data_IF_221471360380
#
_entry.id   IF_221471360380
#
_cell.length_a   1.000
_cell.length_b   1.000
_cell.length_c   1.000
_cell.angle_alpha   90.00
_cell.angle_beta   90.00
_cell.angle_gamma   90.00
#
_symmetry.space_group_name_H-M   'P 1'
#
loop_
_entity.id
_entity.type
_entity.pdbx_description
1 polymer ?
#
# COMPACT_ATOMS: atom_id res chain seq x y z
N UNK A 1 27.21 2.23 17.15
CA UNK A 1 26.88 2.65 17.35
C UNK A 1 25.98 2.60 15.76
N UNK A 2 24.59 2.37 15.47
CA UNK A 2 23.86 2.34 14.23
C UNK A 2 24.41 2.85 13.44
N UNK A 3 25.04 3.11 12.22
CA UNK A 3 25.38 4.39 11.01
C UNK A 3 23.64 4.92 10.83
N UNK A 4 23.64 6.14 10.97
CA UNK A 4 22.39 6.77 10.58
C UNK A 4 21.92 6.65 9.19
N UNK A 5 23.14 6.32 8.01
CA UNK A 5 23.56 5.85 6.94
C UNK A 5 22.23 4.36 6.71
N UNK A 6 22.86 3.51 7.40
CA UNK A 6 22.45 2.30 7.43
C UNK A 6 20.83 2.15 8.10
N UNK A 7 20.55 2.96 8.96
CA UNK A 7 18.87 3.52 9.06
C UNK A 7 17.93 4.09 8.22
N UNK A 8 18.75 5.04 7.11
CA UNK A 8 18.23 5.70 6.08
C UNK A 8 17.96 4.29 4.68
N UNK A 9 18.92 4.02 4.96
CA UNK A 9 18.67 2.60 3.82
C UNK A 9 17.95 1.56 4.20
N UNK A 10 17.57 1.56 4.95
CA UNK A 10 16.30 0.42 5.60
C UNK A 10 15.32 0.98 5.57
N UNK A 11 14.86 2.32 5.83
CA UNK A 11 13.56 2.94 5.30
C UNK A 11 13.34 3.28 4.26
N UNK A 12 14.95 3.52 3.33
CA UNK A 12 14.30 3.69 1.98
C UNK A 12 14.07 2.22 1.24
N UNK A 13 14.73 1.60 1.56
CA UNK A 13 14.11 0.05 1.58
C UNK A 13 12.72 -0.41 1.59
N UNK A 14 12.32 -0.28 2.92
CA UNK A 14 10.87 -0.30 3.28
C UNK A 14 9.96 0.23 2.36
N UNK A 15 10.55 1.53 2.22
CA UNK A 15 9.13 2.56 1.40
C UNK A 15 9.52 2.07 -0.28
N UNK A 16 10.53 1.64 -0.85
CA UNK A 16 10.47 0.77 -2.03
C UNK A 16 9.18 -0.45 -1.90
N UNK A 17 9.46 -1.36 -0.61
CA UNK A 17 8.61 -2.69 -0.78
C UNK A 17 7.13 -1.82 -0.47
N UNK A 18 6.37 -0.92 0.43
CA UNK A 18 5.23 -0.07 0.87
C UNK A 18 5.17 0.40 -0.60
N UNK A 19 5.93 1.21 -1.65
CA UNK A 19 5.08 1.22 -2.63
C UNK A 19 4.44 0.15 -3.55
N UNK A 20 5.43 -0.84 -3.98
CA UNK A 20 5.44 -2.28 -4.92
C UNK A 20 3.87 -2.47 -3.96
N UNK A 21 4.31 -2.95 -3.29
CA UNK A 21 2.46 -3.74 -2.23
C UNK A 21 1.21 -2.82 -2.47
N UNK A 22 1.48 -1.58 -2.53
CA UNK A 22 0.51 -0.20 -2.79
C UNK A 22 -0.34 -0.61 -4.01
N UNK A 23 0.61 -0.91 -4.82
CA UNK A 23 0.89 -0.76 -6.76
C UNK A 23 -0.05 -1.58 -7.05
N UNK A 24 0.24 -3.33 -6.24
CA UNK A 24 -0.36 -4.77 -6.38
C UNK A 24 -2.17 -4.47 -5.73
N UNK A 25 -1.96 -3.84 -4.41
CA UNK A 25 -3.40 -3.99 -3.87
C UNK A 25 -4.45 -3.21 -4.38
N UNK A 26 -3.68 -1.93 -5.58
CA UNK A 26 -4.36 -0.70 -5.89
C UNK A 26 -4.97 -1.74 -7.73
N UNK A 27 -3.79 -2.44 -8.05
CA UNK A 27 -4.29 -3.01 -9.28
C UNK A 27 -5.21 -4.15 -9.21
N UNK A 28 -5.07 -4.92 -7.87
CA UNK A 28 -5.92 -6.13 -7.15
C UNK A 28 -7.53 -5.55 -7.08
N UNK A 29 -7.02 -4.52 -6.49
CA UNK A 29 -8.78 -3.62 -6.51
C UNK A 29 -9.46 -3.53 -7.50
N UNK A 30 -8.98 -3.13 -8.54
CA UNK A 30 -9.12 -2.60 -9.78
C UNK A 30 -9.98 -3.81 -10.47
N UNK A 31 -9.08 -4.84 -10.40
CA UNK A 31 -9.32 -6.39 -10.98
C UNK A 31 -10.76 -7.27 -10.58
N UNK A 32 -10.89 -6.58 -9.05
CA UNK A 32 -12.02 -7.12 -8.68
C UNK A 32 -13.05 -6.38 -8.86
N UNK A 33 -13.18 -5.32 -8.95
CA UNK A 33 -13.96 -4.45 -9.33
C UNK A 33 -14.73 -5.05 -10.23
N UNK A 34 -13.94 -5.02 -11.60
CA UNK A 34 -14.92 -5.23 -12.84
C UNK A 34 -15.51 -6.82 -12.73
N UNK A 35 -14.28 -7.86 -11.94
CA UNK A 35 -15.54 -9.15 -11.74
C UNK A 35 -16.61 -8.81 -10.95
N UNK A 36 -16.81 -7.93 -10.18
CA UNK A 36 -17.70 -7.63 -8.99
C UNK A 36 -18.94 -7.33 -10.45
N UNK A 37 -18.85 -5.79 -11.37
CA UNK A 37 -19.82 -5.64 -12.32
C UNK A 37 -19.67 -6.71 -13.34
N UNK A 38 -19.04 -7.82 -13.81
CA UNK A 38 -19.14 -8.54 -14.62
C UNK A 38 -20.11 -9.72 -14.34
N UNK A 39 -19.83 -9.87 -13.00
CA UNK A 39 -20.91 -11.59 -12.38
C UNK A 39 -22.30 -10.61 -11.87
N UNK A 40 -22.44 -9.45 -11.55
CA UNK A 40 -23.65 -8.86 -11.58
C UNK A 40 -24.76 -8.57 -12.81
N UNK A 41 -23.75 -8.47 -13.94
CA UNK A 41 -24.26 -8.46 -15.27
C UNK A 41 -24.99 -9.73 -15.48
N UNK A 42 -25.29 -10.75 -15.04
CA UNK A 42 -25.74 -12.31 -15.00
C UNK A 42 -27.15 -12.65 -14.07
N UNK A 43 -28.21 -12.76 -14.48
CA UNK A 43 -29.29 -13.07 -13.29
C UNK A 43 -28.96 -14.73 -13.35
N UNK A 44 -28.08 -15.21 -12.88
CA UNK A 44 -28.12 -16.22 -11.92
C UNK A 44 -27.41 -16.10 -10.50
N UNK A 45 -28.53 -16.80 -9.56
CA UNK A 45 -28.17 -16.88 -7.58
C UNK A 45 -26.49 -16.69 -7.47
N UNK A 46 -26.17 -18.02 -8.15
CA UNK A 46 -24.77 -18.25 -7.87
C UNK A 46 -23.68 -17.33 -8.42
N UNK A 47 -24.14 -16.43 -8.98
CA UNK A 47 -22.95 -15.84 -9.40
C UNK A 47 -23.02 -14.26 -8.56
N UNK A 48 -24.15 -14.44 -7.70
CA UNK A 48 -24.42 -13.10 -6.66
C UNK A 48 -23.34 -12.78 -5.57
N UNK A 49 -23.66 -14.27 -5.33
CA UNK A 49 -22.63 -14.43 -3.74
C UNK A 49 -21.35 -14.34 -4.33
N UNK A 50 -21.07 -15.11 -5.60
CA UNK A 50 -19.48 -14.71 -5.99
C UNK A 50 -18.96 -13.18 -6.09
N UNK A 51 -20.19 -12.24 -6.84
CA UNK A 51 -20.30 -10.66 -7.14
C UNK A 51 -20.10 -9.94 -5.78
N UNK A 52 -20.47 -10.51 -4.68
CA UNK A 52 -20.56 -9.97 -3.47
C UNK A 52 -18.99 -10.42 -2.50
N UNK A 53 -18.27 -11.49 -2.78
CA UNK A 53 -16.80 -11.63 -2.52
C UNK A 53 -15.81 -10.88 -2.97
N UNK A 54 -16.28 -10.73 -4.15
CA UNK A 54 -15.50 -10.17 -5.21
C UNK A 54 -15.36 -8.31 -5.17
N UNK A 55 -16.42 -8.09 -4.38
CA UNK A 55 -16.84 -6.35 -3.57
C UNK A 55 -16.17 -6.48 -2.43
N UNK A 56 -16.23 -7.10 -1.63
CA UNK A 56 -15.01 -7.16 -0.56
C UNK A 56 -13.87 -7.27 -0.57
N UNK A 57 -13.13 -8.02 -1.38
CA UNK A 57 -11.87 -7.92 -1.74
C UNK A 57 -11.93 -7.07 -2.36
N UNK A 58 -12.39 -6.78 -3.18
CA UNK A 58 -11.75 -4.97 -3.59
C UNK A 58 -11.62 -3.81 -2.80
N UNK A 59 -12.64 -3.71 -1.62
CA UNK A 59 -12.56 -2.86 -0.09
C UNK A 59 -11.60 -3.19 0.26
N UNK A 60 -11.63 -4.47 0.70
CA UNK A 60 -10.15 -4.98 1.94
C UNK A 60 -8.34 -4.31 0.81
N UNK A 61 -8.19 -4.58 -0.46
CA UNK A 61 -7.26 -4.79 -1.11
C UNK A 61 -7.35 -2.55 -1.43
N UNK A 62 -8.44 -1.88 -1.28
CA UNK A 62 -8.38 -0.66 -1.47
C UNK A 62 -7.59 -0.16 0.24
N UNK A 63 -8.34 -1.20 1.25
CA UNK A 63 -7.94 -0.77 2.59
C UNK A 63 -6.66 -0.63 2.80
N UNK A 64 -5.85 -1.91 2.69
CA UNK A 64 -4.59 -2.02 2.45
C UNK A 64 -3.70 -1.19 1.25
N UNK A 65 -4.30 -0.84 0.14
CA UNK A 65 -3.54 0.28 -0.29
C UNK A 65 -3.40 1.79 0.29
N UNK A 66 -4.54 1.85 1.05
CA UNK A 66 -4.67 3.30 1.63
C UNK A 66 -3.78 3.23 3.61
N UNK A 67 -3.52 2.14 3.97
CA UNK A 67 -2.08 1.72 4.67
C UNK A 67 -0.74 1.87 4.34
N UNK A 68 -0.58 1.42 2.85
CA UNK A 68 0.66 1.69 2.52
C UNK A 68 0.87 3.14 1.72
N UNK A 69 -0.13 4.21 1.19
CA UNK A 69 -0.13 5.32 1.61
C UNK A 69 0.34 5.79 2.93
N UNK A 70 -0.26 5.82 3.58
CA UNK A 70 0.26 5.88 5.15
C UNK A 70 1.60 5.81 5.67
N UNK A 71 1.93 4.67 5.49
CA UNK A 71 3.05 4.47 6.14
C UNK A 71 4.30 4.82 5.15
N UNK A 72 3.67 4.66 4.27
CA UNK A 72 5.01 5.35 3.27
C UNK A 72 5.28 7.23 3.32
N UNK A 73 4.03 8.32 4.28
CA UNK A 73 4.43 9.41 4.55
C UNK A 73 4.84 8.85 6.00
N UNK A 74 5.14 8.31 6.45
CA UNK A 74 5.57 8.49 7.89
C UNK A 74 6.80 8.21 7.72
N UNK A 75 7.21 7.16 6.79
CA UNK A 75 8.59 7.07 5.97
C UNK A 75 9.38 7.97 5.96
N UNK A 76 8.85 8.86 5.03
CA UNK A 76 9.12 10.04 4.31
C UNK A 76 9.44 10.53 5.45
N UNK A 77 8.59 11.17 6.61
CA UNK A 77 9.08 12.19 7.65
C UNK A 77 10.21 11.73 8.58
N UNK A 78 10.51 10.11 9.10
CA UNK A 78 11.64 10.19 9.55
C UNK A 78 13.05 9.77 8.62
N UNK A 79 12.24 10.01 6.96
CA UNK A 79 13.89 10.34 6.64
C UNK A 79 14.60 11.41 6.54
N UNK A 80 13.14 12.22 6.45
CA UNK A 80 13.12 14.15 6.97
C UNK A 80 14.08 14.59 7.87
N UNK A 81 13.97 13.55 9.09
CA UNK A 81 14.18 13.74 10.47
C UNK A 81 15.54 13.32 10.78
N UNK A 82 15.97 12.06 9.82
CA UNK A 82 17.44 12.03 10.25
C UNK A 82 18.50 12.79 9.45
N UNK A 83 18.45 13.50 7.80
CA UNK A 83 18.24 14.29 7.40
C UNK A 83 18.41 15.37 7.99
N UNK A 84 17.91 16.30 9.15
CA UNK A 84 17.75 17.17 9.60
C UNK A 84 19.05 17.26 10.77
N UNK A 85 18.65 15.57 11.75
CA UNK A 85 19.47 15.04 12.63
C UNK A 85 21.14 14.94 12.32
N UNK A 86 20.99 14.56 11.06
CA UNK A 86 22.92 14.61 10.72
C UNK A 86 23.40 15.88 10.22
N UNK A 87 22.46 17.11 10.04
CA UNK A 87 23.23 18.13 9.45
C UNK A 87 23.61 18.66 11.11
N UNK A 88 23.13 18.32 11.85
CA UNK A 88 23.13 19.08 13.53
C UNK A 88 24.82 18.74 14.30
N UNK A 89 25.21 17.52 13.52
CA UNK A 89 26.46 17.12 13.83
C UNK A 89 28.01 17.92 13.30
N UNK A 90 27.48 18.83 12.23
CA UNK A 90 28.69 18.82 11.70
C UNK A 90 28.97 20.59 11.97
N UNK A 91 28.75 21.39 12.84
CA UNK A 91 28.49 22.44 13.16
C UNK A 91 28.98 22.27 14.97
#
# INVERSE_FOLDING_TARGET
>A
MTDFNDVKHVLNYLQSEITRIETVSGTLSSVEREHYQKLTNFDHKELVDIAIEEQSASRQLDTIKQMCLSMSKQIDGMVRQLDRGAGNEIH
#
